data_IF_084616784492
#
_entry.id   IF_084616784492
#
_cell.length_a   1.000
_cell.length_b   1.000
_cell.length_c   1.000
_cell.angle_alpha   90.00
_cell.angle_beta   90.00
_cell.angle_gamma   90.00
#
_symmetry.space_group_name_H-M   'P 1'
#
loop_
_entity.id
_entity.type
_entity.pdbx_description
1 polymer ?
#
# COMPACT_ATOMS: atom_id res chain seq x y z
N UNK A 1 10.54 -24.60 -5.71
CA UNK A 1 9.79 -25.40 -3.77
C UNK A 1 8.89 -25.39 -3.52
N UNK A 2 7.72 -26.01 -3.41
CA UNK A 2 6.88 -25.33 -2.53
C UNK A 2 6.20 -26.12 -0.83
N UNK A 3 6.13 -24.96 -0.13
CA UNK A 3 6.33 -25.30 1.33
C UNK A 3 4.61 -24.87 1.48
N UNK A 4 4.01 -25.61 1.76
CA UNK A 4 2.53 -25.89 2.53
C UNK A 4 2.63 -25.78 3.99
N UNK A 5 2.23 -24.65 4.77
CA UNK A 5 2.13 -24.89 6.23
C UNK A 5 2.89 -23.95 6.59
N UNK A 6 2.31 -23.72 8.33
CA UNK A 6 2.64 -22.88 9.22
C UNK A 6 3.74 -22.90 9.34
N UNK A 7 4.86 -21.83 9.74
CA UNK A 7 5.76 -21.36 10.42
C UNK A 7 5.50 -20.54 11.41
N UNK A 8 6.14 -21.65 12.49
CA UNK A 8 5.85 -20.92 14.32
C UNK A 8 7.27 -21.19 14.97
N UNK A 9 8.01 -20.37 15.16
CA UNK A 9 9.05 -20.13 16.16
C UNK A 9 7.96 -20.13 17.72
N UNK A 10 9.12 -21.12 18.18
CA UNK A 10 8.43 -21.20 19.47
C UNK A 10 9.54 -20.98 21.00
N UNK A 11 10.56 -19.88 20.26
CA UNK A 11 11.72 -20.01 21.27
C UNK A 11 11.79 -18.01 20.70
N UNK A 12 12.66 -17.64 21.50
CA UNK A 12 13.19 -16.52 21.31
C UNK A 12 14.52 -16.36 20.25
N UNK A 13 15.07 -17.62 19.99
CA UNK A 13 16.21 -17.51 19.13
C UNK A 13 15.94 -16.79 17.67
N UNK A 14 16.66 -16.30 17.42
CA UNK A 14 17.03 -15.72 16.13
C UNK A 14 17.47 -16.79 14.98
N UNK A 15 16.77 -16.46 13.80
CA UNK A 15 16.54 -17.32 13.01
C UNK A 15 16.73 -16.82 11.30
N UNK A 16 16.81 -17.42 10.79
CA UNK A 16 16.62 -16.79 9.05
C UNK A 16 15.59 -18.17 8.37
N UNK A 17 14.89 -17.22 7.64
CA UNK A 17 14.39 -18.42 6.40
C UNK A 17 14.17 -17.96 5.06
N UNK A 18 14.95 -18.40 4.05
CA UNK A 18 15.08 -17.66 2.67
C UNK A 18 14.29 -18.32 1.93
N UNK A 19 13.66 -17.92 0.64
CA UNK A 19 12.92 -18.48 -0.25
C UNK A 19 13.31 -18.00 -1.41
N UNK A 20 14.26 -19.19 -2.14
CA UNK A 20 14.91 -18.52 -3.09
C UNK A 20 14.71 -19.77 -4.48
N UNK A 21 14.88 -19.63 -5.98
CA UNK A 21 14.91 -20.19 -7.13
C UNK A 21 13.27 -20.53 -7.28
N UNK A 22 12.53 -19.90 -7.45
CA UNK A 22 11.13 -20.23 -7.57
C UNK A 22 9.76 -20.90 -6.18
N UNK A 23 10.66 -20.56 -5.24
CA UNK A 23 10.14 -21.25 -3.71
C UNK A 23 8.61 -20.73 -3.68
N UNK A 24 7.79 -21.10 -2.98
CA UNK A 24 6.43 -20.86 -2.60
C UNK A 24 6.39 -20.90 -1.53
N UNK A 25 5.96 -19.98 -0.26
CA UNK A 25 5.46 -20.45 0.92
C UNK A 25 3.98 -20.45 0.90
N UNK A 26 3.11 -21.24 1.18
CA UNK A 26 1.45 -21.15 1.77
C UNK A 26 1.22 -21.49 2.85
N UNK A 27 0.80 -20.31 3.81
CA UNK A 27 0.79 -20.19 5.23
C UNK A 27 1.01 -19.35 5.57
N UNK A 28 0.85 -19.19 7.29
CA UNK A 28 1.01 -18.47 8.20
C UNK A 28 2.60 -18.07 8.79
N UNK A 29 2.73 -17.25 9.09
CA UNK A 29 4.49 -17.03 9.46
C UNK A 29 4.05 -16.41 11.00
N UNK A 30 4.97 -17.33 11.83
CA UNK A 30 5.04 -16.73 13.45
C UNK A 30 6.09 -16.78 13.64
N UNK A 31 7.04 -15.50 13.78
CA UNK A 31 8.63 -15.62 13.84
C UNK A 31 8.71 -14.26 14.04
N UNK A 32 8.46 -13.61 15.45
CA UNK A 32 9.24 -12.81 15.73
C UNK A 32 10.30 -12.18 15.93
N UNK A 33 11.12 -13.18 15.97
CA UNK A 33 12.60 -13.08 16.63
C UNK A 33 13.68 -13.65 14.84
N UNK A 34 12.72 -13.70 14.03
CA UNK A 34 13.24 -14.41 12.79
C UNK A 34 13.37 -13.56 11.57
N UNK A 35 14.33 -13.40 10.90
CA UNK A 35 14.35 -12.75 9.09
C UNK A 35 13.65 -13.59 8.12
N UNK A 36 13.12 -13.36 7.60
CA UNK A 36 12.47 -13.82 6.40
C UNK A 36 12.85 -13.14 4.71
N UNK A 37 13.60 -13.68 4.26
CA UNK A 37 14.27 -13.23 2.68
C UNK A 37 12.97 -14.19 1.81
N UNK A 38 12.99 -13.27 0.44
CA UNK A 38 12.60 -13.98 -0.53
C UNK A 38 13.56 -13.18 -1.95
N UNK A 39 13.75 -14.15 -2.90
CA UNK A 39 14.11 -13.38 -4.00
C UNK A 39 12.89 -13.29 -5.15
N UNK A 40 13.64 -12.60 -6.23
CA UNK A 40 13.01 -12.08 -6.91
C UNK A 40 11.47 -13.28 -7.92
N UNK A 41 12.20 -14.46 -7.42
CA UNK A 41 11.17 -15.97 -8.01
C UNK A 41 10.61 -16.07 -6.81
N UNK A 42 10.35 -16.06 -6.19
CA UNK A 42 9.88 -16.66 -4.62
C UNK A 42 8.41 -15.90 -4.54
N UNK A 43 7.47 -16.40 -3.65
CA UNK A 43 6.38 -15.98 -3.29
C UNK A 43 5.77 -16.67 -1.70
N UNK A 44 5.49 -15.37 -1.23
CA UNK A 44 4.59 -15.46 -0.11
C UNK A 44 3.23 -15.68 -0.14
N UNK A 45 2.38 -16.62 -0.36
CA UNK A 45 0.82 -16.66 -0.25
C UNK A 45 0.22 -17.30 1.61
N UNK A 46 -0.06 -15.82 2.07
CA UNK A 46 -0.72 -15.90 3.57
C UNK A 46 -1.63 -16.07 3.46
N UNK A 47 -1.99 -17.07 4.45
CA UNK A 47 -3.36 -17.58 4.62
C UNK A 47 -4.11 -17.01 5.67
N UNK A 48 -3.17 -16.78 6.43
CA UNK A 48 -3.71 -15.39 7.83
C UNK A 48 -2.63 -14.97 8.47
N UNK A 49 -3.35 -13.73 9.04
CA UNK A 49 -2.06 -12.66 10.18
C UNK A 49 -1.17 -12.99 9.85
N UNK A 50 0.27 -12.89 9.95
CA UNK A 50 1.51 -13.03 10.13
C UNK A 50 2.31 -12.20 10.89
N UNK A 51 3.30 -12.74 11.68
CA UNK A 51 4.09 -12.03 12.47
C UNK A 51 5.75 -12.61 11.67
N UNK A 52 6.87 -11.18 11.70
CA UNK A 52 8.20 -11.73 11.27
C UNK A 52 8.91 -10.34 11.52
N UNK A 53 10.09 -10.74 12.37
CA UNK A 53 11.12 -10.57 12.52
C UNK A 53 11.82 -9.21 11.86
N UNK A 54 12.32 -9.64 10.82
CA UNK A 54 12.98 -8.74 9.65
C UNK A 54 12.23 -9.17 8.11
N UNK A 55 11.80 -8.48 7.45
CA UNK A 55 11.56 -8.81 6.16
C UNK A 55 12.20 -8.55 5.04
N UNK A 56 12.80 -9.00 4.24
CA UNK A 56 13.35 -8.43 3.27
C UNK A 56 12.92 -9.34 1.53
N UNK A 57 11.97 -8.09 0.89
CA UNK A 57 11.30 -8.95 -0.32
C UNK A 57 11.93 -8.44 -1.28
N UNK A 58 12.48 -9.33 -1.99
CA UNK A 58 12.36 -8.86 -3.51
C UNK A 58 11.24 -9.56 -4.55
N UNK A 59 9.92 -10.69 -3.98
CA UNK A 59 9.69 -11.24 -4.74
C UNK A 59 7.80 -11.38 -4.56
N UNK A 60 7.21 -11.60 -4.87
CA UNK A 60 5.89 -11.57 -4.47
C UNK A 60 5.05 -12.26 -2.99
N UNK A 61 4.35 -11.36 -2.38
CA UNK A 61 3.66 -11.65 -1.60
C UNK A 61 2.01 -11.62 -1.56
N UNK A 62 1.07 -12.07 -1.27
CA UNK A 62 0.09 -12.24 -1.16
C UNK A 62 -0.87 -12.08 0.33
N UNK A 63 -0.75 -11.28 1.06
CA UNK A 63 -1.77 -10.59 2.15
C UNK A 63 -3.05 -11.50 2.22
N UNK A 64 -3.32 -12.69 2.70
CA UNK A 64 -4.65 -13.25 2.88
C UNK A 64 -4.87 -13.65 4.28
N UNK A 65 -6.33 -14.10 4.73
CA UNK A 65 -7.07 -13.66 5.27
C UNK A 65 -8.32 -14.69 5.88
N UNK A 66 -7.42 -15.83 5.73
CA UNK A 66 -8.73 -17.07 5.71
C UNK A 66 -9.73 -16.99 6.95
N UNK A 67 -8.91 -16.46 8.38
CA UNK A 67 -9.48 -16.35 9.72
C UNK A 67 -11.04 -15.13 9.46
N UNK A 68 -10.70 -14.31 8.54
CA UNK A 68 -11.51 -13.05 8.35
C UNK A 68 -11.56 -12.02 9.41
N UNK A 69 -10.06 -12.44 10.25
CA UNK A 69 -9.73 -11.51 10.77
C UNK A 69 -9.78 -9.71 10.52
N UNK A 70 -10.05 -8.36 11.62
CA UNK A 70 -9.78 -7.18 11.22
C UNK A 70 -8.94 -6.45 11.44
N UNK A 71 -8.00 -6.88 11.71
CA UNK A 71 -6.44 -6.58 11.91
C UNK A 71 -5.42 -6.47 11.14
N UNK A 72 -4.44 -6.30 11.59
CA UNK A 72 -3.44 -5.83 10.95
C UNK A 72 -3.16 -7.48 9.92
N UNK A 73 -2.48 -7.48 8.75
CA UNK A 73 -2.24 -8.87 7.87
C UNK A 73 -0.66 -9.16 8.68
N UNK A 74 -0.37 -7.88 8.22
CA UNK A 74 1.91 -8.65 8.12
C UNK A 74 1.77 -7.30 9.24
N UNK A 75 2.69 -8.24 10.47
CA UNK A 75 3.49 -7.16 11.29
C UNK A 75 4.43 -7.98 11.40
N UNK A 76 5.68 -6.63 11.03
CA UNK A 76 6.86 -6.84 10.79
C UNK A 76 7.88 -5.91 12.01
N UNK A 77 8.32 -6.68 13.00
CA UNK A 77 8.68 -6.09 14.38
C UNK A 77 9.56 -5.26 13.88
N UNK A 78 10.52 -5.36 12.99
CA UNK A 78 11.68 -4.43 12.96
C UNK A 78 11.64 -3.85 11.89
N UNK A 79 12.08 -4.46 10.50
CA UNK A 79 12.39 -3.74 9.36
C UNK A 79 11.75 -4.42 8.51
N UNK A 80 10.96 -3.51 7.86
CA UNK A 80 10.17 -4.03 6.34
C UNK A 80 11.32 -3.42 4.94
N UNK A 81 11.54 -4.16 4.15
CA UNK A 81 12.32 -3.69 3.01
C UNK A 81 11.83 -4.43 1.72
N UNK A 82 11.03 -3.50 1.20
CA UNK A 82 10.61 -3.85 -0.40
C UNK A 82 11.79 -3.71 -1.64
N UNK A 83 12.48 -4.36 -2.14
CA UNK A 83 13.29 -4.14 -3.28
C UNK A 83 12.47 -4.04 -4.27
N UNK A 84 12.90 -3.64 -5.49
CA UNK A 84 12.34 -3.21 -6.82
C UNK A 84 11.08 -4.86 -7.66
N UNK A 85 11.85 -5.67 -7.50
CA UNK A 85 11.37 -6.65 -8.13
C UNK A 85 9.94 -7.30 -7.19
N UNK A 86 9.48 -6.17 -5.88
CA UNK A 86 8.58 -6.60 -5.06
C UNK A 86 7.63 -6.27 -5.13
N UNK A 87 6.48 -7.36 -4.95
CA UNK A 87 5.27 -7.08 -5.17
C UNK A 87 4.26 -7.46 -3.94
N UNK A 88 3.67 -6.67 -3.65
CA UNK A 88 2.22 -6.68 -2.35
C UNK A 88 1.21 -7.07 -3.05
N UNK A 89 0.24 -7.81 -2.68
CA UNK A 89 -0.87 -7.91 -3.09
C UNK A 89 -2.07 -8.51 -1.95
N UNK A 90 -2.58 -7.62 -1.84
CA UNK A 90 -4.12 -7.10 -0.61
C UNK A 90 -5.15 -7.14 -1.11
N UNK A 91 -6.25 -7.76 -0.36
CA UNK A 91 -7.71 -7.22 -1.09
C UNK A 91 -7.88 -6.47 0.59
N UNK A 92 -8.22 -5.20 0.41
CA UNK A 92 -9.14 -4.19 1.18
C UNK A 92 -10.26 -4.85 1.37
N UNK A 93 -10.49 -4.93 3.18
CA UNK A 93 -11.58 -4.65 4.00
C UNK A 93 -12.10 -3.39 4.44
N UNK A 94 -13.53 -3.13 3.61
CA UNK A 94 -13.85 -1.42 4.37
C UNK A 94 -14.09 -1.72 5.25
N UNK A 95 -14.20 -3.29 6.17
CA UNK A 95 -15.08 -2.47 7.55
C UNK A 95 -13.45 -2.42 8.39
N UNK A 96 -12.22 -2.89 8.02
CA UNK A 96 -11.33 -3.12 8.86
C UNK A 96 -10.73 -1.80 8.74
N UNK A 97 -10.88 -1.02 9.98
CA UNK A 97 -10.15 0.34 10.06
C UNK A 97 -8.56 0.29 10.71
N UNK A 98 -8.00 -1.12 10.88
CA UNK A 98 -6.56 -1.25 11.11
C UNK A 98 -5.46 -1.22 9.97
N UNK A 99 -4.20 -0.88 9.96
CA UNK A 99 -3.43 -0.87 8.89
C UNK A 99 -3.03 -2.05 8.09
N UNK A 100 -3.37 -2.43 6.70
CA UNK A 100 -2.90 -3.95 6.63
C UNK A 100 -1.24 -4.26 6.77
N UNK A 101 -0.40 -3.74 6.85
CA UNK A 101 0.91 -4.08 7.33
C UNK A 101 1.14 -2.87 8.92
N UNK A 102 1.82 -3.35 9.66
CA UNK A 102 2.72 -2.41 10.52
C UNK A 102 4.31 -2.70 10.03
N UNK A 103 4.96 -1.81 10.88
CA UNK A 103 6.43 -2.17 11.10
C UNK A 103 7.33 -0.97 11.27
N UNK A 104 8.11 -1.25 12.47
CA UNK A 104 9.32 -0.12 12.54
C UNK A 104 9.45 0.46 11.88
N UNK A 105 10.47 0.16 10.82
CA UNK A 105 11.04 0.88 9.71
C UNK A 105 10.80 0.05 8.35
N UNK A 106 9.95 1.07 7.56
CA UNK A 106 10.05 1.06 6.29
C UNK A 106 10.39 1.54 5.23
N UNK A 107 11.14 0.76 3.79
CA UNK A 107 11.26 1.06 2.99
C UNK A 107 10.55 0.07 1.84
N UNK A 108 9.86 1.13 0.94
CA UNK A 108 8.94 1.04 0.01
C UNK A 108 9.87 0.53 -1.53
N UNK A 109 9.40 -0.17 -2.55
CA UNK A 109 10.21 -0.06 -3.50
C UNK A 109 9.24 -1.09 -4.30
N UNK A 110 8.95 -1.13 -5.82
CA UNK A 110 8.34 -2.24 -6.88
C UNK A 110 7.02 -1.99 -6.88
N UNK A 111 6.00 -3.11 -6.75
CA UNK A 111 4.56 -3.06 -6.85
C UNK A 111 3.41 -3.09 -5.71
N UNK A 112 2.40 -2.56 -5.49
CA UNK A 112 1.53 -2.47 -4.77
C UNK A 112 0.34 -2.86 -5.73
N UNK A 113 -0.13 -3.95 -5.34
CA UNK A 113 -1.54 -4.42 -6.33
C UNK A 113 -2.51 -4.51 -4.69
N UNK A 114 -3.71 -3.53 -5.29
CA UNK A 114 -4.99 -3.38 -4.40
C UNK A 114 -5.82 -4.49 -4.62
N UNK A 115 -7.11 -4.62 -4.23
CA UNK A 115 -8.00 -5.76 -4.58
C UNK A 115 -9.39 -4.64 -3.85
N UNK A 116 -10.43 -4.09 -4.13
CA UNK A 116 -11.58 -4.30 -3.06
C UNK A 116 -13.06 -4.21 -3.93
N UNK A 117 -13.49 -4.80 -3.06
CA UNK A 117 -15.47 -4.79 -3.42
C UNK A 117 -16.03 -3.89 -3.01
N UNK A 118 -15.53 -2.86 -2.33
CA UNK A 118 -16.47 -1.49 -2.18
C UNK A 118 -16.83 -0.40 -3.48
N UNK A 119 -18.08 -0.06 -3.47
CA UNK A 119 -18.33 1.05 -4.73
C UNK A 119 -17.51 1.86 -3.98
N UNK A 120 -17.30 2.89 -4.94
CA UNK A 120 -16.90 4.33 -4.79
C UNK A 120 -18.27 5.13 -4.66
N UNK A 121 -17.98 6.30 -3.47
CA UNK A 121 -19.30 6.75 -3.05
C UNK A 121 -18.75 8.48 -3.26
N UNK A 122 -19.04 9.14 -4.06
CA UNK A 122 -18.14 10.58 -4.76
C UNK A 122 -18.86 11.16 -2.98
N UNK A 123 -17.75 12.11 -2.36
CA UNK A 123 -17.71 12.79 -1.31
C UNK A 123 -18.33 14.27 -1.97
N UNK A 124 -19.86 15.12 -0.96
CA UNK A 124 -20.23 16.51 -1.32
C UNK A 124 -19.11 17.40 -1.73
N UNK A 125 -18.03 17.41 -0.84
CA UNK A 125 -16.88 18.67 -1.00
C UNK A 125 -15.46 17.85 -0.74
N UNK A 126 -14.36 18.83 -0.85
CA UNK A 126 -13.40 18.33 -0.75
C UNK A 126 -12.84 18.53 0.82
N UNK A 127 -13.24 19.38 1.79
CA UNK A 127 -13.28 18.93 3.12
C UNK A 127 -13.82 17.54 3.90
N UNK A 128 -14.76 16.88 3.08
CA UNK A 128 -14.64 15.38 3.52
C UNK A 128 -14.21 14.33 2.66
N UNK A 129 -12.92 14.54 1.79
CA UNK A 129 -12.15 13.44 2.18
C UNK A 129 -11.42 12.85 3.01
N UNK A 130 -11.70 11.46 2.41
CA UNK A 130 -11.07 10.56 3.24
C UNK A 130 -10.05 9.62 3.46
N UNK A 131 -9.44 9.24 3.76
CA UNK A 131 -8.16 8.05 3.76
C UNK A 131 -8.22 6.69 4.49
N UNK A 132 -7.13 5.88 3.78
CA UNK A 132 -7.11 4.58 4.79
C UNK A 132 -5.58 4.25 4.45
N UNK A 133 -5.42 3.87 6.32
CA UNK A 133 -4.17 3.79 6.03
C UNK A 133 -4.08 2.47 5.46
N UNK A 134 -2.69 2.18 4.85
CA UNK A 134 -2.61 0.95 4.54
C UNK A 134 -1.32 0.58 4.93
N UNK A 135 -0.27 1.07 5.54
CA UNK A 135 1.25 0.76 6.01
C UNK A 135 0.94 1.71 7.38
N UNK A 136 1.15 1.49 8.44
CA UNK A 136 1.74 2.29 9.54
C UNK A 136 3.03 1.65 10.16
N UNK A 137 3.80 2.58 10.11
CA UNK A 137 5.62 2.67 10.41
C UNK A 137 5.35 3.79 11.72
N UNK A 138 6.69 3.01 12.79
CA UNK A 138 7.28 3.71 13.73
C UNK A 138 8.43 4.71 13.11
N UNK A 139 8.32 4.75 12.16
CA UNK A 139 9.52 6.07 11.49
C UNK A 139 9.34 6.51 10.32
N UNK A 140 9.66 7.73 10.15
CA UNK A 140 9.27 8.23 8.90
C UNK A 140 9.42 7.29 7.48
N UNK A 141 8.41 6.85 6.87
CA UNK A 141 8.43 6.30 5.29
C UNK A 141 9.28 7.41 4.14
N UNK A 142 10.39 7.30 4.03
CA UNK A 142 10.95 8.33 3.10
C UNK A 142 11.06 7.34 1.33
N UNK A 143 10.47 6.47 1.07
CA UNK A 143 10.44 6.13 -0.58
C UNK A 143 9.02 5.73 -0.25
N UNK A 144 8.98 5.45 -1.85
CA UNK A 144 7.12 5.20 -2.35
C UNK A 144 7.29 3.51 -2.94
N UNK A 145 6.31 3.28 -3.49
CA UNK A 145 6.45 2.24 -4.84
C UNK A 145 6.65 2.83 -6.09
N UNK A 146 7.70 1.83 -6.41
CA UNK A 146 7.06 2.59 -8.21
C UNK A 146 6.05 2.27 -8.82
N UNK A 147 4.86 1.66 -8.18
CA UNK A 147 3.45 1.72 -9.26
C UNK A 147 2.86 0.84 -7.79
N UNK A 148 1.50 1.28 -7.80
CA UNK A 148 0.17 1.05 -7.11
C UNK A 148 -1.07 1.02 -8.62
N UNK A 149 -1.58 -0.15 -7.84
CA UNK A 149 -2.62 -0.89 -9.04
C UNK A 149 -3.84 -1.07 -7.71
N UNK A 150 -4.99 0.09 -8.41
CA UNK A 150 -6.26 -0.60 -7.44
C UNK A 150 -7.37 -1.05 -8.37
N UNK A 151 -7.65 -2.32 -8.06
CA UNK A 151 -8.68 -2.80 -9.13
C UNK A 151 -9.80 -2.65 -7.84
N UNK A 152 -10.54 -1.76 -7.81
CA UNK A 152 -12.22 -1.79 -7.33
C UNK A 152 -13.01 -0.94 -8.07
N UNK A 153 -14.56 -0.74 -8.18
CA UNK A 153 -15.46 -0.31 -8.79
C UNK A 153 -15.81 1.30 -8.95
N UNK A 154 -14.77 2.11 -9.79
CA UNK A 154 -14.45 3.55 -9.63
C UNK A 154 -15.58 3.59 -10.70
N UNK A 155 -16.40 3.39 -11.41
CA UNK A 155 -17.73 3.66 -12.50
C UNK A 155 -18.20 4.72 -12.11
N UNK A 156 -18.45 5.40 -10.75
CA UNK A 156 -19.31 5.96 -10.18
C UNK A 156 -18.61 7.42 -10.00
N UNK A 157 -17.08 7.24 -10.28
CA UNK A 157 -16.08 7.92 -9.77
C UNK A 157 -16.30 9.16 -10.70
N UNK A 158 -16.71 10.60 -10.34
CA UNK A 158 -16.65 11.72 -11.12
C UNK A 158 -15.06 11.89 -11.60
N UNK A 159 -14.96 12.74 -12.82
CA UNK A 159 -13.48 12.99 -13.16
C UNK A 159 -12.61 14.16 -12.76
N UNK A 160 -13.57 14.71 -12.03
CA UNK A 160 -12.38 15.65 -10.51
C UNK A 160 -12.08 15.28 -9.61
N UNK A 161 -12.36 13.82 -9.08
CA UNK A 161 -11.97 12.70 -8.26
C UNK A 161 -10.66 11.63 -8.95
N UNK A 162 -10.10 11.49 -7.70
CA UNK A 162 -8.97 10.02 -7.61
C UNK A 162 -8.79 9.70 -6.78
N UNK A 163 -8.63 8.20 -6.44
CA UNK A 163 -8.29 7.83 -5.41
C UNK A 163 -6.39 7.95 -5.47
N UNK A 164 -5.55 8.98 -4.27
CA UNK A 164 -4.09 8.99 -4.36
C UNK A 164 -3.86 7.39 -3.79
N UNK A 165 -2.43 7.39 -3.99
CA UNK A 165 -1.88 6.26 -3.05
C UNK A 165 -0.55 7.03 -2.92
N UNK A 166 0.09 6.93 -1.45
CA UNK A 166 1.27 7.61 -1.29
C UNK A 166 1.61 7.84 0.26
N UNK A 167 2.53 8.35 0.84
CA UNK A 167 3.13 8.76 1.94
C UNK A 167 2.34 10.15 2.81
N UNK A 168 1.62 9.61 3.93
CA UNK A 168 0.81 10.65 3.92
C UNK A 168 1.64 11.77 4.77
N UNK A 169 0.95 13.02 3.91
CA UNK A 169 2.04 14.81 4.38
C UNK A 169 1.61 15.22 5.22
N UNK A 170 1.30 14.34 6.12
CA UNK A 170 0.78 15.38 7.60
C UNK A 170 1.29 14.10 8.79
N UNK A 171 1.45 12.87 8.36
CA UNK A 171 1.76 11.97 8.71
C UNK A 171 2.52 10.59 7.91
N UNK A 172 4.10 11.38 7.81
CA UNK A 172 4.95 10.23 7.08
C UNK A 172 5.69 9.43 7.76
N UNK A 173 4.77 8.54 8.65
CA UNK A 173 5.12 7.37 9.09
C UNK A 173 3.69 6.30 8.42
N UNK A 174 2.77 7.16 7.88
CA UNK A 174 1.99 6.33 7.26
C UNK A 174 1.72 6.40 5.75
N UNK A 175 1.82 5.07 4.89
CA UNK A 175 0.95 5.31 3.53
C UNK A 175 -0.12 4.62 3.68
N UNK A 176 -0.69 5.57 3.24
CA UNK A 176 -2.26 5.66 2.46
C UNK A 176 -2.88 5.68 1.18
N UNK A 177 -4.22 5.13 1.09
CA UNK A 177 -5.33 5.60 0.05
C UNK A 177 -5.46 7.03 0.59
N UNK A 178 -5.99 7.73 -0.44
CA UNK A 178 -7.07 8.90 -0.04
C UNK A 178 -7.73 9.26 -1.04
N UNK A 179 -8.72 9.80 -0.68
CA UNK A 179 -9.70 10.44 -1.80
C UNK A 179 -9.00 12.19 -1.98
N UNK A 180 -9.43 12.26 -3.07
CA UNK A 180 -8.69 13.93 -3.80
C UNK A 180 -8.95 14.21 -4.68
N UNK A 181 -8.44 15.73 -5.38
CA UNK A 181 -9.01 15.88 -6.43
C UNK A 181 -8.03 15.30 -7.45
N UNK A 182 -8.42 15.20 -8.49
CA UNK A 182 -7.36 15.61 -10.07
C UNK A 182 -6.54 16.18 -10.53
N UNK A 183 -6.72 17.22 -10.05
CA UNK A 183 -5.91 18.46 -9.72
C UNK A 183 -4.75 17.66 -8.84
N UNK A 184 -4.61 17.16 -8.34
CA UNK A 184 -3.21 16.82 -7.38
C UNK A 184 -3.00 15.57 -7.37
N UNK A 185 -3.52 14.53 -8.32
CA UNK A 185 -3.28 13.25 -8.78
C UNK A 185 -1.56 13.14 -8.46
N UNK A 186 -0.91 12.04 -8.07
CA UNK A 186 0.29 11.64 -7.88
C UNK A 186 0.40 10.87 -8.75
N UNK A 187 1.61 10.10 -8.97
CA UNK A 187 2.07 9.62 -9.83
C UNK A 187 1.56 7.68 -9.12
N UNK A 188 1.21 7.31 -8.57
CA UNK A 188 0.11 5.95 -8.36
C UNK A 188 -0.87 6.47 -7.83
N UNK A 189 -1.70 7.46 -8.25
CA UNK A 189 -2.91 7.75 -8.45
C UNK A 189 -3.89 6.69 -9.56
N UNK A 190 -4.71 6.14 -9.15
CA UNK A 190 -6.22 5.95 -9.58
C UNK A 190 -6.30 6.12 -11.17
N UNK A 191 -6.10 7.79 -11.24
CA UNK A 191 -6.16 8.41 -12.46
C UNK A 191 -5.39 9.12 -12.19
N UNK A 192 -5.53 9.45 -13.79
CA UNK A 192 -4.17 10.71 -13.82
C UNK A 192 -4.23 12.20 -13.63
N UNK A 193 -3.80 13.27 -13.41
CA UNK A 193 -3.54 14.78 -13.05
C UNK A 193 -4.47 15.48 -14.37
N UNK A 194 -5.51 15.67 -14.00
CA UNK A 194 -5.90 17.05 -15.22
C UNK A 194 -6.70 18.05 -14.16
N UNK A 195 -6.75 18.88 -15.00
CA UNK A 195 -7.41 20.46 -14.67
C UNK A 195 -8.97 20.71 -15.09
N UNK A 196 -9.45 19.54 -16.39
CA UNK A 196 -11.12 19.76 -16.66
C UNK A 196 -11.98 18.95 -15.71
N UNK A 197 -12.85 20.10 -15.52
CA UNK A 197 -13.92 18.99 -14.58
C UNK A 197 -15.11 18.91 -15.21
N UNK A 198 -15.63 18.24 -15.35
CA UNK A 198 -17.03 17.64 -16.20
C UNK A 198 -18.09 17.72 -14.55
N UNK A 199 -18.78 18.23 -14.51
CA UNK A 199 -20.26 18.28 -13.08
C UNK A 199 -21.05 18.00 -13.87
N UNK A 200 -21.96 16.66 -13.72
CA UNK A 200 -23.43 16.55 -14.38
C UNK A 200 -24.37 17.67 -14.15
N UNK A 201 -25.64 17.79 -15.08
CA UNK A 201 -26.70 18.61 -14.98
C UNK A 201 -27.16 18.61 -13.24
N UNK A 202 -27.46 19.22 -12.48
CA UNK A 202 -28.12 19.76 -11.70
C UNK A 202 -27.05 18.68 -10.05
N UNK A 203 -25.96 18.48 -10.58
CA UNK A 203 -25.02 17.95 -9.62
C UNK A 203 -24.20 19.04 -9.14
N UNK A 204 -23.67 19.05 -7.53
CA UNK A 204 -22.82 20.04 -7.00
C UNK A 204 -21.59 19.42 -6.03
N UNK A 205 -20.11 20.43 -6.57
CA UNK A 205 -19.38 19.44 -5.96
C UNK A 205 -18.69 20.93 -5.24
N UNK A 206 -18.37 21.66 -3.83
CA UNK A 206 -17.74 21.94 -3.22
C UNK A 206 -15.83 21.91 -3.40
N UNK A 207 -15.33 22.83 -3.83
CA UNK A 207 -14.14 23.21 -3.37
C UNK A 207 -13.75 23.81 -2.62
N UNK A 208 -13.26 24.12 -1.35
CA UNK A 208 -12.91 24.92 -0.51
C UNK A 208 -11.47 25.00 -0.27
N UNK A 209 -10.65 24.29 -1.25
CA UNK A 209 -9.06 24.11 -0.72
C UNK A 209 -8.96 25.22 -1.93
N UNK A 210 -7.61 25.68 -2.26
CA UNK A 210 -6.99 26.62 -3.21
C UNK A 210 -6.79 25.42 -4.10
N UNK A 211 -6.99 26.26 -5.37
CA UNK A 211 -6.23 25.18 -6.58
C UNK A 211 -4.93 26.20 -7.22
N UNK A 212 -4.05 25.30 -6.76
CA UNK A 212 -2.69 25.63 -7.66
C UNK A 212 -1.62 25.00 -8.66
N UNK A 213 -1.32 25.66 -9.16
CA UNK A 213 -0.14 24.78 -10.16
C UNK A 213 0.60 24.13 -9.58
N UNK A 214 0.54 22.49 -9.89
CA UNK A 214 1.59 21.58 -9.33
C UNK A 214 2.99 22.25 -9.63
N UNK A 215 3.60 22.31 -8.68
CA UNK A 215 5.28 23.24 -8.49
C UNK A 215 6.08 22.34 -9.39
N UNK A 216 6.27 23.31 -10.73
CA UNK A 216 7.15 22.62 -11.87
C UNK A 216 8.34 22.52 -11.10
N UNK A 217 8.97 21.41 -10.73
CA UNK A 217 10.56 21.24 -10.52
C UNK A 217 11.36 22.57 -11.53
N UNK A 218 12.15 23.01 -10.98
CA UNK A 218 13.23 24.54 -11.46
C UNK A 218 13.34 24.11 -12.84
N UNK A 219 13.17 24.33 -13.61
CA UNK A 219 14.54 23.90 -15.51
C UNK A 219 15.60 24.37 -15.13
N UNK A 220 16.25 23.45 -14.94
CA UNK A 220 17.83 24.52 -15.17
C UNK A 220 18.19 25.06 -16.44
N UNK A 221 18.31 26.20 -15.76
CA UNK A 221 18.86 27.32 -16.83
C UNK A 221 20.45 26.46 -17.22
N UNK A 222 20.33 26.11 -18.64
CA UNK A 222 21.98 25.74 -19.12
C UNK A 222 22.46 27.04 -19.40
N UNK A 223 23.87 27.14 -18.72
CA UNK A 223 25.01 28.11 -18.64
C UNK A 223 25.35 27.89 -20.20
N UNK A 224 25.33 29.01 -20.72
CA UNK A 224 26.47 29.12 -21.93
C UNK A 224 27.53 30.29 -21.67
#
# INVERSE_FOLDING_TARGET
MTLTGNIVQTDTSSSSLSLSQKSTLTGRVDALSSTLSLDETSQWNMTDPSTVGNLTNNGGITLGNASGSTGTLLTVDNTLTLQDDSQINATLDTANSSPIIKAANVTLGGTLNLSSTATFVAPETDEHFGSVTLIDSQTAITTDFDSVTLDADTSAMPDYLTINAGVDANDNTNYELSTGLSWYAGANSARAAHGTFTVDAGSTFTVTSELDEPRRPPTGTAAS
#
